data_IF_226293354639
#
_entry.id   IF_226293354639
#
_cell.length_a   1.000
_cell.length_b   1.000
_cell.length_c   1.000
_cell.angle_alpha   90.00
_cell.angle_beta   90.00
_cell.angle_gamma   90.00
#
_symmetry.space_group_name_H-M   'P 1'
#
loop_
_entity.id
_entity.type
_entity.pdbx_description
1 polymer ?
#
# COMPACT_ATOMS: atom_id res chain seq x y z
N UNK A 1 -23.64 -0.90 -14.19
CA UNK A 1 -22.62 -0.50 -13.53
C UNK A 1 -23.31 -0.15 -12.07
N UNK A 2 -23.64 -0.28 -10.54
CA UNK A 2 -24.17 0.18 -9.41
C UNK A 2 -23.66 1.53 -8.70
N UNK A 3 -22.08 1.51 -9.14
CA UNK A 3 -21.55 2.93 -8.81
C UNK A 3 -20.67 3.05 -9.37
N UNK A 4 -20.61 4.50 -9.55
CA UNK A 4 -19.08 5.73 -9.95
C UNK A 4 -17.86 5.37 -9.32
N UNK A 5 -16.92 5.67 -9.88
CA UNK A 5 -15.83 5.90 -8.92
C UNK A 5 -15.66 6.89 -8.23
N UNK A 6 -16.18 7.71 -8.29
CA UNK A 6 -16.72 8.69 -7.37
C UNK A 6 -17.33 8.76 -6.11
N UNK A 7 -18.20 7.71 -6.29
CA UNK A 7 -19.05 6.80 -5.37
C UNK A 7 -18.66 6.17 -4.59
N UNK A 8 -17.34 4.90 -5.24
CA UNK A 8 -16.79 4.00 -4.61
C UNK A 8 -15.59 5.03 -3.54
N UNK A 9 -15.04 5.99 -3.93
CA UNK A 9 -14.20 7.31 -3.62
C UNK A 9 -14.89 7.38 -1.98
N UNK A 10 -15.90 8.13 -2.18
CA UNK A 10 -16.47 8.20 -0.82
C UNK A 10 -16.71 7.33 -0.22
N UNK A 11 -17.16 6.08 0.04
CA UNK A 11 -17.32 4.92 0.59
C UNK A 11 -16.03 4.83 1.80
N UNK A 12 -14.54 4.65 0.87
CA UNK A 12 -13.60 3.88 1.46
C UNK A 12 -12.89 4.78 1.04
N UNK A 13 -12.04 5.94 0.21
CA UNK A 13 -11.02 6.06 0.09
C UNK A 13 -10.22 6.93 1.24
N UNK A 14 -8.89 6.50 0.76
CA UNK A 14 -8.23 7.72 1.67
C UNK A 14 -7.06 8.89 0.28
N UNK A 15 -7.50 9.96 1.47
CA UNK A 15 -7.39 11.23 0.68
C UNK A 15 -5.85 11.86 0.83
N UNK A 16 -5.21 11.69 1.64
CA UNK A 16 -4.13 12.05 1.83
C UNK A 16 -3.34 10.58 2.90
N UNK A 17 -2.08 10.42 2.56
CA UNK A 17 -0.92 9.80 3.57
C UNK A 17 0.14 10.51 4.43
N UNK A 18 0.03 11.08 5.57
CA UNK A 18 0.97 11.70 6.10
C UNK A 18 2.25 11.13 6.90
N UNK A 19 2.10 9.99 6.60
CA UNK A 19 3.39 9.26 6.76
C UNK A 19 3.36 7.66 6.87
N UNK A 20 4.87 6.95 6.79
CA UNK A 20 5.00 5.35 6.34
C UNK A 20 5.85 4.59 7.19
N UNK A 21 5.43 3.43 7.52
CA UNK A 21 6.41 2.90 8.04
C UNK A 21 6.56 1.34 7.77
N UNK A 22 7.48 0.99 7.50
CA UNK A 22 7.91 -0.81 7.42
C UNK A 22 8.57 -1.61 8.14
N UNK A 23 8.12 -3.36 8.12
CA UNK A 23 8.59 -3.71 9.49
C UNK A 23 9.20 -4.95 8.24
N UNK A 24 10.40 -5.48 8.57
CA UNK A 24 10.78 -6.62 8.07
C UNK A 24 10.66 -7.97 9.03
N UNK A 25 10.63 -8.88 8.34
CA UNK A 25 10.55 -10.50 8.61
C UNK A 25 12.08 -11.13 8.98
N UNK A 26 12.82 -11.51 10.20
CA UNK A 26 13.57 -12.36 10.08
C UNK A 26 14.00 -13.28 9.03
N UNK A 27 13.12 -13.53 8.48
CA UNK A 27 13.18 -14.34 6.90
C UNK A 27 13.50 -13.59 5.63
N UNK A 28 14.30 -12.30 5.94
CA UNK A 28 14.72 -11.46 5.29
C UNK A 28 13.68 -10.90 4.07
N UNK A 29 12.44 -10.22 4.26
CA UNK A 29 11.09 -9.78 3.81
C UNK A 29 10.52 -8.94 4.33
N UNK A 30 9.99 -8.18 3.62
CA UNK A 30 8.63 -7.52 3.99
C UNK A 30 7.93 -7.53 4.91
N UNK A 31 7.20 -7.73 6.39
CA UNK A 31 6.79 -8.25 7.08
C UNK A 31 5.08 -7.74 6.81
N UNK A 32 5.12 -6.21 7.22
CA UNK A 32 4.10 -5.26 7.01
C UNK A 32 4.40 -3.93 6.80
N UNK A 33 3.62 -2.99 6.09
CA UNK A 33 3.55 -2.00 5.96
C UNK A 33 2.45 -1.02 6.40
N UNK A 34 2.79 0.12 7.23
CA UNK A 34 1.68 0.75 7.95
C UNK A 34 1.93 2.25 7.24
N UNK A 35 0.65 2.42 7.01
CA UNK A 35 0.46 3.72 6.43
C UNK A 35 -0.65 5.05 7.46
N UNK A 36 -0.12 5.94 7.66
CA UNK A 36 -0.51 6.82 8.65
C UNK A 36 -1.47 7.33 7.30
N UNK A 37 -2.85 7.50 7.45
CA UNK A 37 -3.38 8.34 6.28
C UNK A 37 -4.40 9.24 7.45
N UNK A 38 -5.08 9.87 6.67
CA UNK A 38 -6.44 10.99 7.05
C UNK A 38 -7.30 10.32 7.42
N UNK A 39 -7.51 9.17 7.79
CA UNK A 39 -8.52 8.01 8.49
C UNK A 39 -8.17 7.02 9.39
N UNK A 40 -6.90 7.64 10.15
CA UNK A 40 -5.86 6.73 11.26
C UNK A 40 -4.66 6.03 10.07
N UNK A 41 -4.41 4.67 10.96
CA UNK A 41 -3.43 3.53 10.68
C UNK A 41 -4.01 2.56 9.42
N UNK A 42 -3.40 2.46 8.80
CA UNK A 42 -3.52 1.08 7.85
C UNK A 42 -2.28 0.17 7.64
N UNK A 43 -2.46 -0.68 8.11
CA UNK A 43 -1.38 -1.76 8.54
C UNK A 43 -2.19 -2.95 7.11
N UNK A 44 -0.63 -3.06 6.29
CA UNK A 44 -0.83 -4.26 5.32
C UNK A 44 0.08 -5.08 5.08
N UNK A 45 -0.09 -6.38 5.30
CA UNK A 45 1.04 -8.01 4.49
C UNK A 45 1.87 -6.96 3.94
N UNK A 46 2.88 -7.28 3.83
CA UNK A 46 4.21 -7.35 2.80
C UNK A 46 4.02 -7.32 1.28
N UNK A 47 3.51 -8.95 1.68
CA UNK A 47 2.92 -9.76 0.51
C UNK A 47 1.70 -9.44 -0.11
N UNK A 48 0.71 -9.14 0.17
CA UNK A 48 -0.36 -8.53 0.17
C UNK A 48 -0.24 -7.53 -1.04
N UNK A 49 0.71 -6.12 -0.22
CA UNK A 49 0.79 -4.98 -0.73
C UNK A 49 2.07 -5.31 -1.43
N UNK A 50 2.83 -6.12 -2.10
CA UNK A 50 3.96 -6.65 -2.74
C UNK A 50 2.76 -7.01 -4.55
N UNK A 51 1.66 -7.87 -4.10
CA UNK A 51 0.79 -8.19 -5.20
C UNK A 51 0.02 -7.26 -5.30
N UNK A 52 -0.83 -6.43 -4.49
CA UNK A 52 -1.57 -5.32 -5.16
C UNK A 52 -1.31 -4.26 -5.59
N UNK A 53 0.19 -3.30 -5.36
CA UNK A 53 1.19 -3.03 -6.41
C UNK A 53 1.47 -3.29 -7.41
N UNK A 54 2.25 -4.53 -8.20
CA UNK A 54 2.64 -5.03 -9.02
C UNK A 54 1.56 -5.28 -10.06
N UNK A 55 0.33 -5.31 -9.43
CA UNK A 55 -0.86 -5.59 -9.86
C UNK A 55 -1.63 -4.15 -10.62
N UNK A 56 -1.82 -2.97 -9.86
CA UNK A 56 -2.11 -1.69 -10.51
C UNK A 56 -1.15 -0.89 -11.04
N UNK A 57 0.46 -1.19 -10.67
CA UNK A 57 1.11 -0.05 -10.78
C UNK A 57 1.13 -0.18 -13.08
N UNK A 58 1.28 1.28 -12.71
CA UNK A 58 1.34 1.78 -13.95
C UNK A 58 2.71 1.93 -14.95
N UNK A 59 3.14 2.08 -15.63
CA UNK A 59 4.47 2.06 -16.60
C UNK A 59 5.45 1.31 -16.24
N UNK A 60 5.53 -0.03 -16.29
CA UNK A 60 6.35 -1.47 -16.26
C UNK A 60 6.75 -1.14 -14.44
N UNK A 61 6.82 -0.48 -13.65
CA UNK A 61 7.34 -0.30 -12.25
C UNK A 61 6.80 -1.38 -11.48
N UNK A 62 7.65 -1.66 -11.17
CA UNK A 62 7.62 -3.43 -10.33
C UNK A 62 8.46 -3.62 -9.51
N UNK A 63 7.84 -4.58 -8.24
CA UNK A 63 8.78 -4.59 -7.14
C UNK A 63 9.33 -6.23 -7.52
N UNK A 64 10.46 -5.98 -7.58
CA UNK A 64 10.85 -7.29 -7.94
C UNK A 64 11.14 -8.38 -6.85
N UNK A 65 11.27 -8.16 -5.46
CA UNK A 65 11.22 -9.11 -4.64
C UNK A 65 10.67 -8.67 -3.66
N UNK A 66 10.57 -9.57 -2.71
CA UNK A 66 9.74 -9.83 -1.33
C UNK A 66 10.01 -8.27 -0.34
N UNK A 67 11.86 -8.09 -0.53
CA UNK A 67 12.01 -7.31 0.47
C UNK A 67 12.36 -5.53 -0.12
N UNK A 68 11.54 -5.11 0.22
CA UNK A 68 11.57 -3.71 -0.48
C UNK A 68 11.00 -2.74 0.75
N UNK A 69 11.95 -1.90 0.38
CA UNK A 69 11.46 -0.49 1.94
C UNK A 69 10.33 0.80 0.93
N UNK A 70 9.44 1.31 1.62
CA UNK A 70 8.55 2.78 1.39
C UNK A 70 8.88 3.55 2.02
N UNK A 71 9.04 4.99 1.66
CA UNK A 71 8.96 6.17 2.18
C UNK A 71 8.55 7.17 1.54
N UNK A 72 7.75 8.43 2.34
CA UNK A 72 6.77 9.34 1.66
C UNK A 72 8.24 10.35 2.51
N UNK A 73 8.77 11.01 0.78
CA UNK A 73 8.85 12.59 0.87
C UNK A 73 8.13 13.73 0.84
#
# INVERSE_FOLDING_TARGET
NPYSISELQSIGSYTSVSGVSVSYSESGITASVTFQTNKGSVTINGNDFYKAFNLRAPGRIALKSGLFNIEKK
#
